data_IF_532629921434
#
_entry.id   IF_532629921434
#
_cell.length_a   1.000
_cell.length_b   1.000
_cell.length_c   1.000
_cell.angle_alpha   90.00
_cell.angle_beta   90.00
_cell.angle_gamma   90.00
#
_symmetry.space_group_name_H-M   'P 1'
#
loop_
_entity.id
_entity.type
_entity.pdbx_description
1 polymer ?
#
# COMPACT_ATOMS: atom_id res chain seq x y z
N UNK A 1 25.77 39.82 35.17
CA UNK A 1 24.58 39.16 35.10
C UNK A 1 23.31 39.26 35.64
N UNK A 2 22.27 40.28 35.53
CA UNK A 2 21.46 40.61 36.43
C UNK A 2 20.21 39.36 36.57
N UNK A 3 20.20 38.76 37.74
CA UNK A 3 18.77 37.66 37.77
C UNK A 3 17.41 38.16 37.12
N UNK A 4 17.39 39.34 36.38
CA UNK A 4 15.35 39.65 35.56
C UNK A 4 17.05 39.21 34.08
N UNK A 5 18.24 39.03 34.09
CA UNK A 5 18.56 39.12 32.35
C UNK A 5 18.89 37.11 32.36
N UNK A 6 18.63 36.56 33.59
CA UNK A 6 19.14 35.06 33.60
C UNK A 6 17.26 35.25 33.48
N UNK A 7 16.21 35.47 33.91
CA UNK A 7 15.26 35.14 33.96
C UNK A 7 14.73 34.92 32.83
N UNK A 8 14.90 36.17 31.94
CA UNK A 8 14.48 36.58 30.79
C UNK A 8 15.01 35.57 29.49
N UNK A 9 16.36 35.42 29.62
CA UNK A 9 17.03 34.52 28.72
C UNK A 9 16.47 32.84 29.22
N UNK A 10 16.05 32.65 29.99
CA UNK A 10 15.55 31.12 30.58
C UNK A 10 13.97 30.74 29.62
N UNK A 11 13.11 32.34 30.16
CA UNK A 11 12.03 32.17 29.50
C UNK A 11 12.39 32.05 27.51
N UNK A 12 13.07 32.81 27.00
CA UNK A 12 13.31 33.05 25.84
C UNK A 12 13.81 31.69 24.90
N UNK A 13 14.81 30.50 25.57
CA UNK A 13 15.20 29.61 25.53
C UNK A 13 13.95 28.77 25.71
N UNK A 14 12.86 28.33 27.08
CA UNK A 14 12.05 27.87 27.04
C UNK A 14 10.78 27.89 25.24
N UNK A 15 10.79 29.44 25.39
CA UNK A 15 9.87 29.37 23.76
C UNK A 15 10.57 28.84 23.06
N UNK A 16 11.55 29.20 22.45
CA UNK A 16 12.51 28.25 21.00
C UNK A 16 12.24 27.16 21.17
N UNK A 17 12.21 26.25 22.71
CA UNK A 17 12.77 24.80 22.65
C UNK A 17 11.17 24.39 22.53
N UNK A 18 9.99 24.85 22.53
CA UNK A 18 8.75 24.44 22.40
C UNK A 18 8.14 24.68 20.87
N UNK A 19 8.62 25.47 20.14
CA UNK A 19 8.94 25.58 18.53
C UNK A 19 8.82 25.17 17.43
N UNK A 20 9.60 23.93 17.51
CA UNK A 20 9.52 23.07 16.05
C UNK A 20 9.34 21.60 16.70
N UNK A 21 8.35 21.20 17.42
CA UNK A 21 7.84 19.56 16.94
C UNK A 21 6.73 19.45 16.28
N UNK A 22 7.25 19.58 14.75
CA UNK A 22 6.62 18.92 13.44
C UNK A 22 6.11 18.03 13.16
N UNK A 23 5.26 17.87 13.48
CA UNK A 23 4.36 16.72 13.41
C UNK A 23 4.65 16.08 11.96
N UNK A 24 5.32 15.58 11.28
CA UNK A 24 5.73 15.03 10.04
C UNK A 24 4.40 14.40 9.65
N UNK A 25 2.95 14.12 9.16
CA UNK A 25 1.93 13.33 8.46
C UNK A 25 2.89 12.58 8.78
N UNK A 26 2.72 11.51 9.54
CA UNK A 26 3.03 9.85 9.56
C UNK A 26 1.89 9.39 8.49
N UNK A 27 2.46 8.34 7.88
CA UNK A 27 1.97 8.11 7.04
C UNK A 27 1.37 6.87 7.70
N UNK A 28 0.15 6.57 7.06
CA UNK A 28 -0.63 5.26 7.24
C UNK A 28 -0.34 3.92 7.92
N UNK A 29 0.85 3.44 6.72
CA UNK A 29 1.43 2.14 6.89
C UNK A 29 2.74 2.56 8.24
N UNK A 30 2.60 3.32 8.75
CA UNK A 30 3.90 3.21 9.64
C UNK A 30 2.80 3.46 11.01
N UNK A 31 1.28 3.52 11.02
CA UNK A 31 0.31 3.59 12.29
C UNK A 31 -0.33 2.04 12.68
N UNK A 32 -0.07 1.60 13.45
CA UNK A 32 -0.56 0.40 13.95
C UNK A 32 -1.90 0.13 14.20
N UNK A 33 -2.84 1.33 14.42
CA UNK A 33 -4.03 1.88 14.84
C UNK A 33 -5.06 2.11 13.58
N UNK A 34 -4.53 1.88 12.12
CA UNK A 34 -5.01 2.19 10.90
C UNK A 34 -4.33 1.12 10.13
N UNK A 35 -5.39 0.11 10.15
CA UNK A 35 -4.97 -1.01 9.41
C UNK A 35 -6.30 -1.50 8.37
N UNK A 36 -6.75 -0.65 8.45
CA UNK A 36 -7.81 -0.14 7.62
C UNK A 36 -8.84 0.55 6.82
N UNK A 37 -9.45 1.69 5.65
CA UNK A 37 -9.81 2.74 5.34
C UNK A 37 -11.12 2.09 4.32
N UNK A 38 -12.04 2.67 4.93
CA UNK A 38 -13.13 2.37 3.79
C UNK A 38 -13.29 0.85 3.30
N UNK A 39 -12.74 -0.27 4.18
CA UNK A 39 -13.32 -1.34 3.71
C UNK A 39 -14.57 -1.92 4.08
N UNK A 40 -15.47 -3.25 3.62
CA UNK A 40 -16.93 -3.18 3.93
C UNK A 40 -16.29 -4.28 5.36
N UNK A 41 -17.05 -4.88 6.26
CA UNK A 41 -16.99 -5.66 7.41
C UNK A 41 -16.73 -6.87 6.66
N UNK A 42 -15.84 -7.23 7.40
CA UNK A 42 -15.44 -8.88 7.01
C UNK A 42 -16.67 -10.01 7.30
N UNK A 43 -16.73 -10.86 6.40
CA UNK A 43 -18.05 -11.69 6.03
C UNK A 43 -17.67 -12.95 5.52
N UNK A 44 -18.65 -14.46 5.45
CA UNK A 44 -18.10 -15.42 4.72
C UNK A 44 -18.11 -14.96 2.99
N UNK A 45 -17.47 -15.99 2.46
CA UNK A 45 -17.27 -15.68 0.95
C UNK A 45 -18.90 -15.94 0.36
N UNK A 46 -19.13 -15.19 -0.49
CA UNK A 46 -20.39 -15.31 -1.07
C UNK A 46 -20.19 -14.58 -2.63
N UNK A 47 -21.03 -15.27 -3.83
CA UNK A 47 -20.79 -14.21 -5.09
C UNK A 47 -22.96 -14.56 -5.48
N UNK A 48 -22.94 -13.42 -6.25
CA UNK A 48 -24.53 -12.97 -6.21
C UNK A 48 -24.95 -13.99 -7.72
N UNK A 49 -25.65 -15.27 -7.68
CA UNK A 49 -25.99 -15.77 -8.83
C UNK A 49 -28.12 -15.53 -9.18
N UNK A 50 -27.53 -15.25 -10.52
CA UNK A 50 -29.00 -15.05 -10.98
C UNK A 50 -29.87 -15.92 -11.04
N UNK A 51 -29.62 -17.33 -10.70
CA UNK A 51 -30.32 -18.48 -10.53
C UNK A 51 -29.80 -19.58 -9.71
N UNK A 52 -30.43 -20.51 -9.10
CA UNK A 52 -30.57 -21.97 -8.32
C UNK A 52 -29.49 -22.55 -9.12
N UNK A 53 -29.76 -22.79 -10.50
CA UNK A 53 -29.48 -23.69 -11.72
C UNK A 53 -27.43 -22.89 -11.46
N UNK A 54 -26.97 -21.81 -11.90
CA UNK A 54 -25.84 -20.93 -11.68
C UNK A 54 -25.11 -21.61 -10.57
N UNK A 55 -25.92 -21.00 -9.30
CA UNK A 55 -25.41 -20.86 -7.69
C UNK A 55 -24.94 -22.19 -7.22
N UNK A 56 -25.54 -23.36 -8.14
CA UNK A 56 -24.93 -25.06 -8.09
C UNK A 56 -24.28 -25.11 -8.61
N UNK A 57 -23.43 -24.92 -9.75
CA UNK A 57 -22.08 -24.68 -10.42
C UNK A 57 -20.68 -23.92 -9.64
N UNK A 58 -21.39 -23.08 -8.59
CA UNK A 58 -20.24 -22.49 -7.68
C UNK A 58 -18.98 -22.14 -8.65
N UNK A 59 -19.54 -21.82 -9.80
CA UNK A 59 -18.68 -20.53 -10.81
C UNK A 59 -19.10 -19.45 -11.10
N UNK A 60 -18.38 -18.42 -10.17
CA UNK A 60 -18.78 -16.95 -10.44
C UNK A 60 -18.89 -16.51 -11.58
N UNK A 61 -18.06 -16.60 -12.49
CA UNK A 61 -18.25 -16.18 -13.90
C UNK A 61 -19.56 -16.18 -14.48
N UNK A 62 -20.19 -17.53 -14.48
CA UNK A 62 -21.55 -17.87 -14.82
C UNK A 62 -22.43 -16.81 -14.40
N UNK A 63 -22.30 -15.91 -13.43
CA UNK A 63 -23.25 -15.76 -12.67
C UNK A 63 -24.04 -14.28 -13.51
N UNK A 64 -23.34 -13.54 -14.49
CA UNK A 64 -23.28 -12.52 -14.78
C UNK A 64 -23.17 -10.92 -14.10
N UNK A 65 -22.80 -11.43 -12.81
CA UNK A 65 -22.35 -10.61 -11.88
C UNK A 65 -21.13 -10.22 -11.23
N UNK A 66 -20.47 -10.72 -12.07
CA UNK A 66 -18.75 -11.30 -11.43
C UNK A 66 -18.14 -10.76 -12.71
N UNK A 67 -16.82 -9.89 -12.68
CA UNK A 67 -15.81 -9.63 -13.65
C UNK A 67 -14.71 -9.93 -12.87
N UNK A 68 -14.23 -10.36 -13.83
CA UNK A 68 -12.36 -10.73 -12.94
C UNK A 68 -11.81 -9.67 -13.93
N UNK A 69 -10.50 -9.30 -12.53
CA UNK A 69 -9.72 -8.44 -12.90
C UNK A 69 -8.60 -9.14 -12.85
N UNK A 70 -8.24 -10.37 -13.28
CA UNK A 70 -7.06 -10.90 -13.66
C UNK A 70 -6.48 -10.86 -14.64
N UNK A 71 -5.33 -10.95 -15.11
CA UNK A 71 -4.82 -10.44 -16.26
C UNK A 71 -3.53 -9.53 -16.22
N UNK A 72 -2.75 -8.99 -17.44
CA UNK A 72 -2.05 -8.27 -17.33
C UNK A 72 -2.31 -6.60 -17.09
N UNK A 73 -1.74 -5.99 -16.16
CA UNK A 73 -1.71 -5.24 -15.27
C UNK A 73 -0.68 -3.86 -16.11
N UNK A 74 -0.66 -2.69 -16.28
CA UNK A 74 0.64 -1.52 -15.99
C UNK A 74 0.98 -1.89 -14.88
N UNK A 75 2.47 -1.69 -15.16
CA UNK A 75 3.15 -2.22 -13.42
C UNK A 75 4.73 -0.78 -13.84
N UNK A 76 5.00 -0.26 -12.47
CA UNK A 76 6.13 0.75 -12.19
C UNK A 76 6.58 0.17 -10.87
N UNK A 77 7.74 -0.36 -10.93
CA UNK A 77 8.37 -0.61 -9.25
C UNK A 77 9.28 0.57 -9.22
N UNK A 78 8.93 1.25 -8.38
CA UNK A 78 9.81 2.49 -7.31
C UNK A 78 10.71 1.90 -6.29
N UNK A 79 11.82 2.22 -5.78
CA UNK A 79 12.49 1.55 -4.81
C UNK A 79 11.89 1.89 -3.31
N UNK A 80 11.15 3.29 -3.44
CA UNK A 80 10.66 3.87 -2.12
C UNK A 80 9.73 4.54 -2.56
N UNK A 81 8.55 4.98 -1.35
CA UNK A 81 7.27 5.43 -1.05
C UNK A 81 8.00 7.45 -2.20
N UNK A 82 9.00 7.59 -1.50
CA UNK A 82 9.00 8.77 -2.09
C UNK A 82 9.01 8.92 -3.67
N UNK A 83 9.83 8.07 -4.47
CA UNK A 83 10.40 8.17 -5.68
C UNK A 83 9.41 7.37 -6.74
N UNK A 84 7.55 7.15 -5.93
CA UNK A 84 6.77 6.26 -6.46
C UNK A 84 6.64 7.81 -7.34
N UNK A 85 5.68 7.34 -8.65
CA UNK A 85 4.79 8.28 -9.23
C UNK A 85 3.60 8.58 -8.96
N UNK A 86 3.65 9.43 -7.93
CA UNK A 86 2.34 9.75 -6.70
C UNK A 86 1.20 10.59 -7.85
N UNK A 87 1.22 10.61 -9.26
CA UNK A 87 0.21 11.33 -9.50
C UNK A 87 -0.57 10.05 -10.77
N UNK A 88 -0.35 9.02 -10.75
CA UNK A 88 -0.68 8.07 -11.62
C UNK A 88 -2.28 7.37 -11.38
N UNK A 89 -2.37 7.52 -10.33
CA UNK A 89 -3.91 7.20 -9.97
C UNK A 89 -4.80 8.39 -11.40
N UNK A 90 -4.77 9.74 -11.89
CA UNK A 90 -5.00 10.16 -12.80
C UNK A 90 -5.38 10.03 -13.81
N UNK A 91 -6.40 10.06 -14.39
CA UNK A 91 -6.69 9.18 -15.64
C UNK A 91 -5.78 9.30 -17.25
N UNK A 92 -5.39 11.04 -16.79
CA UNK A 92 -4.53 11.34 -17.65
C UNK A 92 -3.05 10.95 -17.83
N UNK A 93 -2.36 10.40 -16.87
CA UNK A 93 -1.57 10.06 -16.67
C UNK A 93 -0.85 9.08 -17.24
N UNK A 94 0.29 9.73 -17.99
CA UNK A 94 1.03 8.72 -19.32
C UNK A 94 1.95 7.55 -18.38
N UNK A 95 1.32 5.99 -19.01
CA UNK A 95 1.87 4.90 -18.47
C UNK A 95 2.31 4.20 -19.49
N UNK A 96 2.58 4.73 -21.02
CA UNK A 96 2.81 4.25 -22.19
C UNK A 96 4.54 3.82 -22.29
N UNK A 97 5.32 4.51 -21.14
CA UNK A 97 6.56 3.62 -20.77
C UNK A 97 6.17 2.37 -19.59
N UNK A 98 5.52 2.18 -19.35
CA UNK A 98 5.19 1.32 -18.16
C UNK A 98 5.38 -0.21 -18.50
N UNK A 99 5.48 -0.93 -18.11
CA UNK A 99 6.03 -2.64 -18.31
C UNK A 99 4.66 -3.13 -18.13
N UNK A 100 4.34 -4.53 -18.30
CA UNK A 100 3.19 -5.38 -17.99
C UNK A 100 3.47 -6.29 -16.85
N UNK A 101 2.49 -6.20 -15.75
CA UNK A 101 2.68 -7.17 -15.00
C UNK A 101 1.43 -8.21 -14.67
N UNK A 102 1.67 -9.70 -14.61
CA UNK A 102 0.54 -10.50 -14.61
C UNK A 102 -0.10 -10.36 -13.29
N UNK A 103 -1.31 -10.46 -12.73
CA UNK A 103 -2.03 -10.53 -11.94
C UNK A 103 -2.52 -11.51 -11.39
N UNK A 104 -3.11 -12.54 -10.64
CA UNK A 104 -2.44 -12.39 -9.60
C UNK A 104 -0.60 -12.85 -9.35
N UNK A 105 0.08 -12.43 -9.08
CA UNK A 105 1.71 -13.01 -8.99
C UNK A 105 2.27 -12.22 -7.84
N UNK A 106 3.49 -12.48 -6.97
CA UNK A 106 4.30 -11.94 -6.91
C UNK A 106 5.51 -11.31 -7.63
N UNK A 107 5.85 -9.51 -7.56
CA UNK A 107 6.73 -9.15 -8.48
C UNK A 107 7.89 -9.44 -8.54
N UNK A 108 8.56 -10.22 -7.52
CA UNK A 108 9.66 -10.87 -7.43
C UNK A 108 9.76 -12.39 -8.00
N UNK A 109 8.81 -12.79 -8.79
CA UNK A 109 8.50 -13.76 -9.55
C UNK A 109 8.33 -13.63 -10.83
N UNK A 110 8.26 -12.47 -11.50
CA UNK A 110 7.97 -11.76 -12.62
C UNK A 110 9.29 -10.94 -12.81
N UNK A 111 10.88 -10.97 -12.46
CA UNK A 111 11.97 -10.25 -13.04
C UNK A 111 11.82 -8.93 -12.25
N UNK A 112 11.17 -8.54 -11.06
CA UNK A 112 11.34 -7.11 -10.60
C UNK A 112 11.84 -7.49 -8.79
N UNK A 113 12.91 -6.62 -8.76
CA UNK A 113 13.35 -6.73 -7.39
C UNK A 113 13.73 -8.01 -6.56
N UNK A 114 14.09 -8.40 -5.59
CA UNK A 114 14.66 -9.57 -4.85
C UNK A 114 13.49 -10.43 -4.24
N UNK A 115 13.92 -11.78 -3.96
CA UNK A 115 12.86 -12.64 -3.07
C UNK A 115 13.94 -12.52 -1.97
N UNK A 116 14.20 -11.97 -0.95
CA UNK A 116 14.41 -12.30 1.04
C UNK A 116 14.04 -13.10 1.36
N UNK A 117 14.61 -14.20 1.97
CA UNK A 117 14.54 -15.32 2.86
C UNK A 117 15.34 -15.30 3.87
N UNK A 118 14.17 -14.86 5.26
CA UNK A 118 15.14 -14.87 6.58
C UNK A 118 14.65 -15.84 7.38
N UNK A 119 14.54 -16.33 8.44
CA UNK A 119 14.77 -17.13 9.47
C UNK A 119 13.78 -16.24 10.07
N UNK A 120 14.44 -15.65 11.65
CA UNK A 120 13.84 -15.40 12.92
C UNK A 120 13.93 -13.74 12.40
N UNK A 121 15.08 -13.17 11.65
CA UNK A 121 15.13 -11.72 11.60
C UNK A 121 14.22 -11.12 11.01
N UNK A 122 13.62 -9.89 11.02
CA UNK A 122 13.05 -8.73 10.09
C UNK A 122 14.23 -9.00 8.62
N UNK A 123 13.43 -9.20 7.05
CA UNK A 123 14.35 -9.36 6.53
C UNK A 123 14.88 -7.62 6.08
N UNK A 124 14.08 -6.15 6.64
CA UNK A 124 14.18 -5.23 6.65
C UNK A 124 15.14 -4.64 7.59
N UNK A 125 15.66 -5.52 8.86
CA UNK A 125 16.19 -4.90 10.24
C UNK A 125 17.58 -5.54 10.89
N UNK A 126 17.94 -5.59 10.24
CA UNK A 126 18.99 -6.53 10.47
C UNK A 126 20.75 -5.91 10.02
N UNK A 127 21.89 -6.66 10.54
CA UNK A 127 23.15 -5.99 10.05
C UNK A 127 23.44 -6.19 8.83
N UNK A 128 23.28 -7.45 8.02
CA UNK A 128 23.53 -8.55 7.60
C UNK A 128 22.84 -7.63 6.13
N UNK A 129 21.59 -7.25 6.17
CA UNK A 129 20.54 -7.21 5.40
C UNK A 129 21.50 -5.65 4.74
N UNK A 130 21.51 -5.87 3.23
CA UNK A 130 22.54 -4.51 2.71
C UNK A 130 21.77 -3.57 2.39
N UNK A 131 20.45 -3.71 2.13
CA UNK A 131 19.74 -2.66 1.62
C UNK A 131 18.77 -1.83 2.30
N UNK A 132 18.93 -1.88 3.91
CA UNK A 132 17.75 -1.03 5.04
C UNK A 132 18.24 0.20 5.52
N UNK A 133 18.16 1.19 5.91
CA UNK A 133 19.12 1.73 7.09
C UNK A 133 18.58 1.13 9.00
N UNK A 134 18.04 0.87 8.85
CA UNK A 134 17.65 -0.11 9.66
C UNK A 134 18.49 -1.39 10.23
N UNK A 135 19.83 -1.37 11.04
CA UNK A 135 20.59 -1.96 10.89
C UNK A 135 20.75 -2.83 12.33
N UNK A 136 20.60 -2.31 13.32
CA UNK A 136 20.71 -2.68 14.80
C UNK A 136 19.23 -2.96 15.37
N UNK A 137 18.22 -3.71 14.37
CA UNK A 137 17.07 -4.09 14.36
C UNK A 137 15.77 -3.35 14.19
N UNK A 138 14.45 -4.05 14.35
CA UNK A 138 13.40 -3.45 14.42
C UNK A 138 13.35 -2.07 14.83
N UNK A 139 12.22 -1.58 14.52
CA UNK A 139 12.21 -0.37 15.83
C UNK A 139 10.61 0.12 15.33
N UNK A 140 9.45 -0.43 15.94
CA UNK A 140 8.24 -0.35 15.44
C UNK A 140 7.56 1.07 15.73
N UNK A 141 7.10 1.31 15.52
CA UNK A 141 5.70 1.39 13.93
C UNK A 141 6.99 1.84 12.88
N UNK A 142 8.41 2.26 13.03
CA UNK A 142 9.13 2.78 11.84
C UNK A 142 9.39 1.33 10.94
N UNK A 143 9.29 2.07 9.65
CA UNK A 143 9.95 0.80 8.50
C UNK A 143 10.37 1.54 7.61
N UNK A 144 11.62 0.82 6.77
CA UNK A 144 12.55 1.77 6.09
C UNK A 144 12.32 2.94 4.88
N UNK A 145 12.39 3.52 4.95
CA UNK A 145 12.66 4.89 3.64
C UNK A 145 13.10 5.50 3.07
N UNK A 146 14.69 4.37 2.81
CA UNK A 146 15.81 4.35 1.73
C UNK A 146 15.18 3.42 1.06
N UNK A 147 14.87 1.87 1.04
CA UNK A 147 14.58 0.57 0.39
C UNK A 147 13.34 0.52 0.81
N UNK A 148 12.07 0.57 0.53
CA UNK A 148 10.70 0.03 0.77
C UNK A 148 10.40 -0.27 -0.24
N UNK A 149 10.63 -1.01 -1.83
CA UNK A 149 10.00 -1.11 -2.78
C UNK A 149 8.22 -1.23 -2.97
N UNK A 150 7.78 0.13 -4.24
CA UNK A 150 6.63 0.22 -4.27
C UNK A 150 6.14 -0.23 -5.33
N UNK A 151 5.39 -0.95 -5.65
CA UNK A 151 4.47 -1.62 -7.20
C UNK A 151 3.75 -0.77 -7.25
N UNK A 152 3.16 0.01 -8.18
CA UNK A 152 2.01 0.98 -8.81
C UNK A 152 1.70 0.13 -10.27
N UNK A 153 0.17 -0.24 -9.95
CA UNK A 153 -0.25 -0.80 -11.06
C UNK A 153 -1.72 -0.07 -11.16
N UNK A 154 -1.67 0.07 -12.47
CA UNK A 154 -3.05 0.57 -13.50
C UNK A 154 -3.71 -0.24 -13.98
N UNK A 155 -4.65 -0.29 -14.09
CA UNK A 155 -5.98 -1.15 -15.41
C UNK A 155 -6.79 -0.54 -16.07
N UNK A 156 -7.07 -0.66 -16.89
CA UNK A 156 -8.43 0.04 -17.40
C UNK A 156 -9.60 -1.39 -17.67
N UNK A 157 -10.35 -1.10 -17.02
CA UNK A 157 -11.41 -2.25 -17.73
C UNK A 157 -13.15 -1.30 -17.66
N UNK A 158 -13.92 -1.89 -18.69
CA UNK A 158 -15.63 -1.93 -18.50
C UNK A 158 -16.12 -2.11 -17.73
N UNK A 159 -17.45 -1.65 -16.77
CA UNK A 159 -17.98 -1.90 -16.56
C UNK A 159 -19.23 -2.80 -17.50
N UNK A 160 -19.86 -3.83 -17.27
CA UNK A 160 -21.05 -4.76 -17.80
C UNK A 160 -22.05 -3.81 -18.01
N UNK A 161 -22.95 -3.25 -18.43
CA UNK A 161 -24.17 -2.92 -18.92
C UNK A 161 -25.34 -2.62 -18.23
N UNK A 162 -25.28 -4.32 -17.91
CA UNK A 162 -26.54 -4.87 -17.10
C UNK A 162 -26.23 -4.37 -15.62
N UNK A 163 -24.91 -3.62 -15.06
CA UNK A 163 -24.77 -3.46 -13.64
C UNK A 163 -25.29 -2.13 -13.57
N UNK A 164 -25.60 -1.23 -14.00
CA UNK A 164 -25.92 0.13 -13.97
C UNK A 164 -26.87 1.11 -12.96
N UNK A 165 -27.69 -0.21 -12.33
CA UNK A 165 -28.63 -0.08 -11.11
C UNK A 165 -28.55 -0.82 -10.16
N UNK A 166 -27.41 -1.32 -9.48
CA UNK A 166 -26.62 -2.23 -8.81
C UNK A 166 -26.03 -1.38 -8.16
N UNK A 167 -25.50 -2.37 -6.56
CA UNK A 167 -23.83 -2.07 -6.24
C UNK A 167 -22.81 -2.78 -6.44
N UNK A 168 -22.00 -2.20 -6.85
CA UNK A 168 -20.54 -2.94 -7.28
C UNK A 168 -19.73 -2.72 -6.26
N UNK A 169 -18.88 -3.82 -6.58
CA UNK A 169 -17.55 -3.90 -5.12
C UNK A 169 -16.72 -4.46 -5.97
N UNK A 170 -15.55 -3.55 -5.18
CA UNK A 170 -14.00 -4.13 -5.56
C UNK A 170 -13.59 -5.64 -4.56
N UNK A 171 -13.51 -6.59 -5.07
CA UNK A 171 -12.40 -7.64 -4.20
C UNK A 171 -11.46 -7.71 -4.74
N UNK A 172 -9.94 -7.43 -3.50
CA UNK A 172 -8.95 -8.16 -3.75
C UNK A 172 -8.71 -9.62 -2.94
N UNK A 173 -8.03 -10.58 -3.39
CA UNK A 173 -8.41 -11.18 -2.86
C UNK A 173 -7.25 -11.73 -1.65
N UNK A 174 -5.88 -10.73 -2.08
CA UNK A 174 -4.49 -10.79 -1.67
C UNK A 174 -3.45 -9.85 -1.86
N UNK A 175 -3.58 -9.01 -1.00
CA UNK A 175 -2.27 -7.87 -1.52
C UNK A 175 -1.38 -7.94 -0.45
N UNK A 176 -0.16 -7.97 -0.74
CA UNK A 176 1.06 -7.53 0.61
C UNK A 176 2.13 -6.91 0.17
N UNK A 177 2.59 -5.74 1.19
CA UNK A 177 1.66 -5.77 2.98
C UNK A 177 0.75 -4.74 3.04
N UNK A 178 1.11 -3.56 1.93
CA UNK A 178 -0.43 -2.76 2.36
C UNK A 178 -0.77 -2.38 0.82
N UNK A 179 -1.44 -1.18 0.82
CA UNK A 179 -1.80 -0.83 -0.80
C UNK A 179 -3.01 0.07 -0.35
#
# INVERSE_FOLDING_TARGET
>A
MNRRQLITAFLLISNLLLGSMKSFAQYDWEKPEVFERNKEAGRVIFYSYGSEEKALLQKPETSGNYLSLDGKWKFHLSKNPDSRPKDFFKDDYDISAWDLIQVPGNWEMQGYDVPIYVNIPYEFADKRTPITELKDGPEPPRVPKDYNPVGSYKHQFMLPENWGNRQVFIHFGSVKSAF
#
